data_IF_563490704304
#
_entry.id   IF_563490704304
#
_cell.length_a   1.000
_cell.length_b   1.000
_cell.length_c   1.000
_cell.angle_alpha   90.00
_cell.angle_beta   90.00
_cell.angle_gamma   90.00
#
_symmetry.space_group_name_H-M   'P 1'
#
loop_
_entity.id
_entity.type
_entity.pdbx_description
1 polymer ?
#
# COMPACT_ATOMS: atom_id res chain seq x y z
N UNK A 1 10.13 25.54 29.80
CA UNK A 1 11.52 25.39 28.92
C UNK A 1 10.85 25.08 27.29
N UNK A 2 9.75 24.03 26.89
CA UNK A 2 9.26 23.85 25.71
C UNK A 2 8.92 24.98 24.86
N UNK A 3 8.19 25.85 25.50
CA UNK A 3 7.53 27.33 25.21
C UNK A 3 8.40 28.07 24.46
N UNK A 4 9.33 28.25 25.03
CA UNK A 4 10.66 28.92 24.77
C UNK A 4 11.04 28.27 23.14
N UNK A 5 11.31 27.50 22.81
CA UNK A 5 11.68 26.58 22.09
C UNK A 5 10.85 26.67 20.62
N UNK A 6 9.95 26.63 21.40
CA UNK A 6 8.59 26.57 20.24
C UNK A 6 8.40 27.65 19.50
N UNK A 7 8.23 28.65 20.28
CA UNK A 7 8.82 30.26 19.79
C UNK A 7 10.08 30.45 18.68
N UNK A 8 11.04 30.23 19.40
CA UNK A 8 12.06 30.22 18.62
C UNK A 8 12.04 29.29 17.05
N UNK A 9 11.55 28.48 17.06
CA UNK A 9 11.03 27.58 15.86
C UNK A 9 10.00 28.36 15.10
N UNK A 10 9.14 28.64 15.42
CA UNK A 10 7.95 29.57 14.37
C UNK A 10 8.56 30.80 14.13
N UNK A 11 9.88 31.56 14.47
CA UNK A 11 10.28 33.10 14.37
C UNK A 11 11.08 32.40 12.99
N UNK A 12 11.86 31.29 13.13
CA UNK A 12 12.72 30.54 12.13
C UNK A 12 11.83 30.36 10.67
N UNK A 13 11.11 29.62 11.40
CA UNK A 13 9.99 29.11 10.22
C UNK A 13 8.92 30.76 9.20
N UNK A 14 8.94 31.41 9.86
CA UNK A 14 8.24 32.71 9.57
C UNK A 14 9.39 33.45 8.67
N UNK A 15 11.06 33.96 9.21
CA UNK A 15 11.67 34.65 8.34
C UNK A 15 12.30 33.43 7.20
N UNK A 16 12.15 32.56 7.12
CA UNK A 16 12.33 31.24 5.80
C UNK A 16 11.41 31.69 5.07
N UNK A 17 10.13 31.89 5.36
CA UNK A 17 8.97 32.34 4.39
C UNK A 17 9.24 33.82 3.67
N UNK A 18 9.82 34.33 4.45
CA UNK A 18 10.47 36.01 3.97
C UNK A 18 11.50 35.92 2.96
N UNK A 19 11.97 34.93 2.97
CA UNK A 19 13.10 34.52 1.70
C UNK A 19 14.36 35.19 2.09
N UNK A 20 14.81 35.37 3.75
CA UNK A 20 15.57 35.76 4.04
C UNK A 20 16.61 35.30 4.05
N UNK A 21 18.07 35.80 3.83
CA UNK A 21 19.24 34.80 3.45
C UNK A 21 19.41 34.33 4.93
N UNK A 22 20.38 33.00 4.70
CA UNK A 22 20.58 32.14 6.64
C UNK A 22 21.58 32.81 7.07
N UNK A 23 22.65 33.44 6.91
CA UNK A 23 23.31 33.80 7.54
C UNK A 23 22.29 35.69 8.19
N UNK A 24 21.26 36.35 8.39
CA UNK A 24 20.44 36.93 8.53
C UNK A 24 19.44 36.41 9.56
N UNK A 25 19.18 34.94 9.40
CA UNK A 25 17.98 34.71 10.07
C UNK A 25 18.81 33.78 11.29
N UNK A 26 19.81 32.94 11.45
CA UNK A 26 20.88 33.13 12.46
C UNK A 26 21.61 33.97 13.51
N UNK A 27 21.67 34.65 12.64
CA UNK A 27 22.08 36.45 13.72
C UNK A 27 20.69 36.92 14.16
N UNK A 28 19.60 36.52 13.67
CA UNK A 28 18.42 37.56 14.30
C UNK A 28 17.84 36.09 15.63
N UNK A 29 17.95 35.41 15.19
CA UNK A 29 17.17 34.39 16.33
C UNK A 29 18.36 33.69 17.67
N UNK A 30 19.52 34.46 16.63
CA UNK A 30 20.41 33.31 18.00
C UNK A 30 20.58 32.26 18.03
N UNK A 31 20.21 30.95 16.84
CA UNK A 31 20.26 29.56 17.02
C UNK A 31 21.55 29.17 15.91
N UNK A 32 21.94 27.87 16.13
CA UNK A 32 23.06 27.57 15.51
C UNK A 32 22.78 26.94 14.16
N UNK A 33 23.94 27.05 13.12
CA UNK A 33 23.36 27.04 12.02
C UNK A 33 23.25 25.42 11.59
N UNK A 34 23.39 24.32 12.60
CA UNK A 34 22.96 23.25 12.31
C UNK A 34 21.37 23.13 12.91
N UNK A 35 20.71 23.98 14.09
CA UNK A 35 19.46 23.90 14.56
C UNK A 35 18.83 24.12 13.00
N UNK A 36 19.25 25.76 11.98
CA UNK A 36 18.59 26.05 10.96
C UNK A 36 19.07 24.84 10.25
N UNK A 37 19.33 24.63 10.06
CA UNK A 37 19.23 23.42 8.83
C UNK A 37 18.23 21.88 9.38
N UNK A 38 18.37 21.90 10.18
CA UNK A 38 17.58 20.77 10.36
C UNK A 38 16.07 21.42 10.55
N UNK A 39 15.82 22.41 11.11
CA UNK A 39 14.66 23.16 10.47
C UNK A 39 13.87 23.11 8.91
N UNK A 40 15.32 23.48 8.06
CA UNK A 40 14.78 23.39 6.79
C UNK A 40 14.70 22.24 5.88
N UNK A 41 15.03 20.93 6.26
CA UNK A 41 15.22 20.03 5.58
C UNK A 41 13.88 19.36 6.20
N UNK A 42 13.72 19.82 7.41
CA UNK A 42 12.13 19.26 7.60
C UNK A 42 10.92 19.92 7.07
N UNK A 43 10.87 21.04 6.66
CA UNK A 43 10.31 22.23 5.99
C UNK A 43 10.23 21.41 4.50
N UNK A 44 11.44 21.50 3.93
CA UNK A 44 11.43 20.81 2.70
C UNK A 44 10.95 19.60 2.16
N UNK A 45 11.38 18.78 3.22
CA UNK A 45 10.30 17.61 3.41
C UNK A 45 8.71 17.73 3.08
N UNK A 46 7.88 18.84 4.57
CA UNK A 46 6.59 18.64 4.36
C UNK A 46 5.90 19.30 3.09
N UNK A 47 6.93 20.14 2.41
CA UNK A 47 6.58 20.81 0.95
C UNK A 47 6.60 19.94 0.09
N UNK A 48 7.40 19.53 -0.05
CA UNK A 48 7.65 18.23 -1.16
C UNK A 48 6.00 17.18 -1.50
N UNK A 49 5.95 16.79 -0.39
CA UNK A 49 5.15 16.37 0.45
C UNK A 49 3.63 17.23 0.09
N UNK A 50 3.26 18.01 0.36
CA UNK A 50 1.93 18.54 0.49
C UNK A 50 2.18 19.01 -0.74
N UNK A 51 3.00 19.25 -1.76
CA UNK A 51 3.28 19.22 -3.62
C UNK A 51 2.50 18.44 -4.14
N UNK A 52 2.43 17.46 -3.70
CA UNK A 52 1.81 16.14 -4.57
C UNK A 52 2.64 15.05 -5.14
N UNK A 53 3.82 14.77 -4.96
CA UNK A 53 5.16 14.18 -5.18
C UNK A 53 4.82 12.63 -4.73
N UNK A 54 4.79 12.92 -3.22
CA UNK A 54 5.10 11.24 -2.72
C UNK A 54 4.02 10.88 -2.01
N UNK A 55 3.31 9.84 -2.69
CA UNK A 55 2.14 9.40 -1.64
C UNK A 55 2.37 8.38 -0.68
N UNK A 56 3.41 7.82 -0.53
CA UNK A 56 4.31 7.16 0.77
C UNK A 56 5.38 7.76 1.97
N UNK A 57 5.18 7.22 2.85
CA UNK A 57 6.24 7.41 3.58
C UNK A 57 7.63 6.85 3.32
N UNK A 58 7.75 5.54 2.46
CA UNK A 58 8.74 5.16 1.88
C UNK A 58 9.68 5.96 0.53
N UNK A 59 8.64 6.01 -0.49
CA UNK A 59 9.01 6.96 -1.42
C UNK A 59 9.46 7.95 -0.72
N UNK A 60 9.06 8.77 0.40
CA UNK A 60 9.58 9.80 0.73
C UNK A 60 10.66 9.78 1.64
N UNK A 61 11.27 8.39 2.44
CA UNK A 61 12.43 7.94 2.27
C UNK A 61 13.51 7.98 1.52
N UNK A 62 13.05 7.43 0.32
CA UNK A 62 13.92 7.06 -1.00
C UNK A 62 14.80 8.53 -1.24
N UNK A 63 13.34 9.44 -1.81
CA UNK A 63 13.82 10.56 -2.29
C UNK A 63 14.84 11.53 -1.30
N UNK A 64 14.57 11.59 0.07
CA UNK A 64 15.82 12.48 0.81
C UNK A 64 16.63 11.47 0.81
N UNK A 65 16.97 10.15 1.02
CA UNK A 65 18.25 9.41 0.42
C UNK A 65 18.92 10.35 -0.80
N UNK A 66 18.00 10.21 -1.88
CA UNK A 66 18.98 10.52 -3.11
C UNK A 66 18.99 11.99 -3.22
N UNK A 67 18.31 12.93 -2.89
CA UNK A 67 18.26 14.14 -3.05
C UNK A 67 19.36 15.21 -2.43
N UNK A 68 18.85 14.83 -1.01
CA UNK A 68 19.89 15.71 0.04
C UNK A 68 20.80 14.38 1.03
N UNK A 69 20.98 13.09 0.79
CA UNK A 69 22.33 12.19 1.26
C UNK A 69 22.10 11.96 2.75
N UNK A 70 20.76 12.21 2.83
CA UNK A 70 20.08 11.69 4.38
C UNK A 70 19.55 10.67 4.72
N UNK A 71 19.84 9.84 5.33
CA UNK A 71 19.68 8.76 5.63
C UNK A 71 18.88 9.12 7.10
N UNK A 72 17.39 8.46 6.52
CA UNK A 72 16.40 8.48 7.73
C UNK A 72 15.68 6.93 7.34
N UNK A 73 15.02 6.51 8.59
CA UNK A 73 14.33 5.62 8.79
C UNK A 73 12.37 6.11 8.49
N UNK A 74 11.82 4.94 7.68
CA UNK A 74 10.60 5.58 7.16
C UNK A 74 9.62 5.81 8.32
N UNK A 75 10.15 5.02 9.63
CA UNK A 75 8.83 5.65 10.79
C UNK A 75 9.86 7.06 11.42
N UNK A 76 10.78 7.04 10.96
CA UNK A 76 10.88 9.01 11.60
C UNK A 76 10.36 10.25 10.24
N UNK A 77 10.07 9.54 9.12
CA UNK A 77 9.05 10.30 8.35
C UNK A 77 7.89 10.19 8.23
N UNK A 78 7.13 9.11 8.99
CA UNK A 78 6.30 9.02 9.44
C UNK A 78 5.75 9.95 10.81
N UNK A 79 6.60 9.54 11.81
CA UNK A 79 6.35 10.97 13.30
C UNK A 79 6.34 11.97 12.45
N UNK A 80 7.55 12.32 11.74
CA UNK A 80 7.65 13.92 11.10
C UNK A 80 6.18 14.19 10.44
N UNK A 81 5.73 13.42 9.95
CA UNK A 81 4.47 13.86 9.25
C UNK A 81 3.14 14.03 9.92
N UNK A 82 3.05 12.81 10.76
CA UNK A 82 1.92 13.15 11.66
C UNK A 82 2.06 14.20 12.67
N UNK A 83 3.17 14.75 13.06
CA UNK A 83 3.59 15.97 13.95
C UNK A 83 2.94 17.29 12.71
N UNK A 84 3.11 17.30 11.44
CA UNK A 84 2.70 18.35 10.69
C UNK A 84 1.08 17.95 10.42
N UNK A 85 0.36 17.20 11.05
CA UNK A 85 -0.86 17.20 10.64
C UNK A 85 -1.05 16.50 9.61
N UNK A 86 -0.08 15.74 9.06
CA UNK A 86 0.04 15.34 7.45
C UNK A 86 -0.69 13.23 8.19
N UNK A 87 -1.32 12.92 8.77
CA UNK A 87 -1.87 11.83 8.87
C UNK A 87 -2.02 10.88 7.69
N UNK A 88 -1.62 9.61 7.79
CA UNK A 88 -2.24 8.88 6.83
C UNK A 88 -3.90 8.88 6.62
N UNK A 89 -4.64 9.78 4.99
CA UNK A 89 -5.78 9.18 5.12
C UNK A 89 -6.00 7.73 4.69
N UNK A 90 -7.20 7.15 5.83
CA UNK A 90 -7.43 5.44 5.19
C UNK A 90 -7.25 5.70 3.58
N UNK A 91 -6.70 4.94 2.77
CA UNK A 91 -6.59 4.69 1.20
C UNK A 91 -8.52 4.25 1.24
N UNK A 92 -9.61 4.97 0.93
CA UNK A 92 -10.26 4.45 0.23
C UNK A 92 -10.51 3.28 -0.59
N UNK A 93 -10.43 2.10 -0.18
CA UNK A 93 -11.00 0.72 -1.06
C UNK A 93 -11.92 1.18 -2.12
N UNK A 94 -11.02 1.19 -3.84
CA UNK A 94 -12.74 1.58 -4.82
C UNK A 94 -13.48 -0.12 -4.51
N UNK A 95 -14.30 -0.03 -4.11
CA UNK A 95 -15.44 -1.01 -4.33
C UNK A 95 -15.81 -0.87 -5.58
N UNK A 96 -15.24 -1.64 -6.55
CA UNK A 96 -15.60 -2.22 -8.02
C UNK A 96 -16.81 -2.50 -7.48
N UNK A 97 -18.05 -1.93 -8.34
CA UNK A 97 -19.25 -2.14 -8.39
C UNK A 97 -19.76 -3.51 -9.23
N UNK A 98 -18.99 -4.32 -9.72
CA UNK A 98 -18.79 -5.27 -10.81
C UNK A 98 -19.64 -6.73 -10.80
N UNK A 99 -20.75 -6.71 -9.98
CA UNK A 99 -21.55 -7.63 -10.06
C UNK A 99 -20.70 -8.42 -9.11
N UNK A 100 -21.74 -9.91 -8.78
CA UNK A 100 -20.90 -11.13 -8.22
C UNK A 100 -21.28 -11.97 -9.28
N UNK A 101 -19.73 -12.54 -9.85
CA UNK A 101 -19.42 -13.20 -10.93
C UNK A 101 -18.75 -14.57 -10.06
N UNK A 102 -19.51 -15.62 -9.99
CA UNK A 102 -18.70 -16.93 -9.17
C UNK A 102 -19.05 -18.09 -10.83
N UNK A 103 -18.02 -19.08 -10.66
CA UNK A 103 -17.75 -20.02 -11.30
C UNK A 103 -16.85 -20.61 -10.73
N UNK A 104 -16.99 -21.79 -11.44
CA UNK A 104 -16.45 -23.08 -10.70
C UNK A 104 -15.79 -24.04 -11.88
N UNK A 105 -14.98 -24.71 -12.04
CA UNK A 105 -14.35 -25.67 -12.16
C UNK A 105 -13.64 -26.88 -11.03
N UNK A 106 -13.80 -28.07 -12.02
CA UNK A 106 -12.89 -28.95 -11.49
C UNK A 106 -11.17 -29.08 -12.24
N UNK A 107 -10.23 -29.18 -11.57
CA UNK A 107 -9.11 -28.89 -11.29
C UNK A 107 -8.30 -30.54 -11.42
N UNK A 108 -8.08 -31.23 -12.49
CA UNK A 108 -7.20 -32.97 -11.70
C UNK A 108 -6.10 -32.72 -12.36
N UNK A 109 -5.56 -33.37 -11.88
CA UNK A 109 -3.88 -33.60 -11.98
C UNK A 109 -3.66 -33.60 -13.53
N UNK A 110 -4.12 -34.11 -14.87
CA UNK A 110 -4.25 -34.18 -15.77
C UNK A 110 -4.18 -32.83 -16.67
N UNK A 111 -5.20 -32.28 -16.43
CA UNK A 111 -5.78 -30.79 -16.94
C UNK A 111 -7.20 -30.01 -16.14
N UNK A 112 -6.97 -28.82 -16.85
CA UNK A 112 -8.27 -28.11 -16.20
C UNK A 112 -9.65 -28.57 -16.79
N UNK A 113 -10.36 -29.51 -15.71
CA UNK A 113 -11.86 -29.41 -16.63
C UNK A 113 -12.85 -28.63 -17.16
N UNK A 114 -14.23 -29.48 -17.04
CA UNK A 114 -15.39 -28.37 -17.52
C UNK A 114 -15.49 -26.66 -16.66
N UNK A 115 -15.92 -25.88 -17.07
CA UNK A 115 -16.17 -24.63 -16.22
C UNK A 115 -17.72 -24.15 -16.49
N UNK A 116 -18.09 -24.14 -15.54
CA UNK A 116 -19.21 -23.76 -15.16
C UNK A 116 -19.42 -22.55 -14.45
N UNK A 117 -20.59 -21.61 -14.63
CA UNK A 117 -21.15 -20.14 -14.31
C UNK A 117 -21.98 -20.66 -13.18
N UNK A 118 -21.72 -20.13 -12.09
CA UNK A 118 -22.66 -20.16 -11.11
C UNK A 118 -23.98 -18.86 -10.88
N UNK A 119 -25.24 -19.00 -11.30
CA UNK A 119 -25.83 -17.90 -10.96
C UNK A 119 -26.08 -17.96 -9.34
N UNK A 120 -26.39 -17.25 -8.61
CA UNK A 120 -26.49 -16.46 -7.16
C UNK A 120 -25.50 -17.22 -6.48
N UNK A 121 -25.67 -17.51 -5.19
CA UNK A 121 -24.81 -18.18 -4.19
C UNK A 121 -24.55 -19.93 -4.05
N UNK A 122 -23.55 -19.47 -4.28
CA UNK A 122 -23.14 -21.19 -4.12
C UNK A 122 -23.61 -22.00 -3.11
N UNK A 123 -24.29 -22.62 -3.08
CA UNK A 123 -24.91 -23.04 -1.33
C UNK A 123 -24.61 -25.17 -1.63
N UNK A 124 -24.52 -25.42 -0.35
CA UNK A 124 -24.23 -27.15 0.01
C UNK A 124 -25.03 -28.17 -1.22
N UNK A 125 -26.23 -27.83 -1.30
CA UNK A 125 -27.01 -29.04 -2.16
C UNK A 125 -26.37 -28.37 -3.42
N UNK A 126 -26.15 -27.32 -4.24
CA UNK A 126 -25.53 -26.90 -5.56
C UNK A 126 -24.20 -27.27 -5.48
N UNK A 127 -23.77 -27.50 -4.44
CA UNK A 127 -22.15 -27.38 -4.83
C UNK A 127 -21.96 -28.97 -5.14
N UNK A 128 -22.88 -30.05 -3.73
CA UNK A 128 -22.63 -31.22 -4.00
C UNK A 128 -23.53 -31.87 -5.59
N UNK A 129 -23.96 -31.28 -6.12
CA UNK A 129 -24.90 -31.30 -7.18
C UNK A 129 -23.96 -31.24 -8.28
N UNK A 130 -22.95 -29.67 -8.56
CA UNK A 130 -21.88 -29.74 -9.67
C UNK A 130 -20.99 -30.79 -9.63
N UNK A 131 -20.29 -30.86 -8.14
CA UNK A 131 -19.11 -31.63 -7.76
C UNK A 131 -19.56 -33.36 -8.14
N UNK A 132 -20.60 -33.72 -8.12
CA UNK A 132 -21.18 -35.18 -8.39
C UNK A 132 -21.17 -34.90 -9.62
N UNK A 133 -21.90 -34.34 -10.17
CA UNK A 133 -22.42 -34.04 -11.52
C UNK A 133 -20.48 -33.91 -12.86
N UNK A 134 -19.23 -33.17 -12.19
CA UNK A 134 -18.25 -32.82 -12.33
C UNK A 134 -17.21 -33.82 -12.68
N UNK A 135 -17.48 -34.82 -11.19
CA UNK A 135 -16.34 -36.05 -11.28
C UNK A 135 -17.04 -37.22 -11.72
N UNK A 136 -18.17 -37.45 -12.46
CA UNK A 136 -18.65 -38.55 -13.20
C UNK A 136 -18.11 -38.15 -14.38
N UNK A 137 -17.97 -36.92 -15.06
CA UNK A 137 -17.50 -36.64 -16.18
C UNK A 137 -15.94 -36.94 -16.24
N UNK A 138 -15.33 -36.74 -15.09
CA UNK A 138 -13.70 -36.81 -14.70
C UNK A 138 -13.34 -37.99 -14.89
N UNK A 139 -14.18 -38.73 -14.06
CA UNK A 139 -13.76 -40.42 -14.14
C UNK A 139 -13.70 -41.13 -15.53
N UNK A 140 -15.19 -40.44 -16.07
CA UNK A 140 -15.34 -40.66 -17.65
C UNK A 140 -14.05 -40.44 -18.69
N UNK A 141 -13.48 -38.94 -18.50
CA UNK A 141 -12.38 -38.71 -19.41
C UNK A 141 -11.63 -39.54 -19.08
N UNK A 142 -11.05 -39.84 -17.33
CA UNK A 142 -9.90 -40.66 -16.95
C UNK A 142 -9.84 -42.03 -17.56
N UNK A 143 -10.85 -42.26 -17.49
CA UNK A 143 -10.91 -44.10 -17.91
C UNK A 143 -11.02 -44.21 -19.35
N UNK A 144 -11.54 -43.08 -20.39
CA UNK A 144 -11.18 -42.94 -21.65
C UNK A 144 -10.04 -42.79 -22.29
N UNK A 145 -9.15 -41.66 -21.36
CA UNK A 145 -7.78 -41.54 -21.81
C UNK A 145 -6.93 -42.74 -21.52
N UNK A 146 -7.04 -43.40 -19.92
CA UNK A 146 -5.78 -44.39 -19.26
C UNK A 146 -6.26 -45.53 -20.38
N UNK A 147 -7.70 -46.20 -20.92
CA UNK A 147 -8.09 -47.09 -21.53
C UNK A 147 -8.19 -48.24 -20.21
N UNK A 148 -8.56 -47.90 -19.21
CA UNK A 148 -8.84 -48.17 -17.91
C UNK A 148 -11.02 -48.73 -17.72
N UNK A 149 -11.05 -49.15 -16.99
CA UNK A 149 -12.80 -49.55 -16.76
C UNK A 149 -12.60 -48.49 -15.39
N UNK A 150 -13.86 -48.06 -15.25
CA UNK A 150 -14.08 -46.59 -14.81
C UNK A 150 -14.18 -47.64 -12.80
N UNK A 151 -14.24 -48.26 -12.74
CA UNK A 151 -14.27 -49.58 -11.52
C UNK A 151 -12.93 -49.58 -11.08
N UNK A 152 -11.75 -49.22 -12.20
CA UNK A 152 -10.20 -49.38 -11.59
C UNK A 152 -9.71 -48.25 -11.50
N UNK A 153 -10.45 -47.03 -11.58
CA UNK A 153 -9.75 -45.58 -11.37
C UNK A 153 -10.45 -44.71 -9.73
N UNK A 154 -11.76 -45.38 -9.79
CA UNK A 154 -12.28 -45.37 -8.31
C UNK A 154 -11.54 -46.17 -7.54
N UNK A 155 -11.21 -46.04 -6.27
CA UNK A 155 -10.67 -46.83 -5.51
C UNK A 155 -11.76 -47.45 -4.07
#
# INVERSE_FOLDING_TARGET
>A
MKSILDNKRNDVLSLLNSGHTVAKIVRRVRVSQATKLAIENKRYCVQKIAKGGLGNAIQAKEELSHSLKINVSADTVRRTLKNYGLGALPKKTRKHGGGRIMIWCEISYSRIGWLCKIEGNLNSKLYKSIADDDLEKCIDEMSQKLKLRSNQVIL
#
